data_IF_422540059326
#
_entry.id   IF_422540059326
#
_cell.length_a   1.000
_cell.length_b   1.000
_cell.length_c   1.000
_cell.angle_alpha   90.00
_cell.angle_beta   90.00
_cell.angle_gamma   90.00
#
_symmetry.space_group_name_H-M   'P 1'
#
loop_
_entity.id
_entity.type
_entity.pdbx_description
1 polymer ?
#
# COMPACT_ATOMS: atom_id res chain seq x y z
N UNK A 1 -11.83 15.74 -19.26
CA UNK A 1 -11.92 13.70 -19.25
C UNK A 1 -9.98 13.65 -18.55
N UNK A 2 -9.13 14.00 -18.88
CA UNK A 2 -7.91 14.01 -18.45
C UNK A 2 -7.87 14.23 -16.83
N UNK A 3 -8.52 14.72 -16.05
CA UNK A 3 -8.51 15.22 -14.52
C UNK A 3 -8.82 13.59 -14.00
N UNK A 4 -10.04 13.10 -14.52
CA UNK A 4 -10.61 12.31 -13.88
C UNK A 4 -9.43 10.67 -14.42
N UNK A 5 -9.35 10.82 -14.95
CA UNK A 5 -8.06 9.35 -15.75
C UNK A 5 -7.02 10.31 -14.77
N UNK A 6 -6.74 10.83 -14.58
CA UNK A 6 -5.44 11.02 -13.72
C UNK A 6 -5.56 11.11 -12.02
N UNK A 7 -6.96 10.56 -11.26
CA UNK A 7 -7.19 10.48 -10.39
C UNK A 7 -7.72 9.13 -10.24
N UNK A 8 -7.86 7.97 -11.19
CA UNK A 8 -7.93 6.83 -11.25
C UNK A 8 -7.06 6.07 -10.36
N UNK A 9 -6.14 6.11 -10.93
CA UNK A 9 -4.98 5.54 -9.88
C UNK A 9 -4.44 5.80 -8.57
N UNK A 10 -4.78 7.12 -8.14
CA UNK A 10 -5.12 7.30 -6.80
C UNK A 10 -6.17 6.46 -6.05
N UNK A 11 -7.26 6.32 -6.90
CA UNK A 11 -8.23 6.38 -5.95
C UNK A 11 -8.14 4.59 -5.69
N UNK A 12 -7.72 3.96 -6.61
CA UNK A 12 -7.40 2.47 -6.85
C UNK A 12 -6.56 2.16 -5.68
N UNK A 13 -5.28 3.04 -5.66
CA UNK A 13 -4.26 2.58 -4.66
C UNK A 13 -4.75 2.89 -3.27
N UNK A 14 -5.04 3.87 -3.02
CA UNK A 14 -6.54 4.24 -1.96
C UNK A 14 -7.44 3.37 -1.33
N UNK A 15 -7.93 3.30 -2.21
CA UNK A 15 -8.93 2.40 -1.70
C UNK A 15 -8.36 0.89 -1.23
N UNK A 16 -7.03 0.30 -2.22
CA UNK A 16 -6.58 -1.05 -1.42
C UNK A 16 -6.00 -0.90 -0.07
N UNK A 17 -5.44 0.08 -0.25
CA UNK A 17 -4.74 0.00 1.34
C UNK A 17 -6.07 0.50 2.31
N UNK A 18 -6.80 1.24 2.06
CA UNK A 18 -7.77 1.53 3.15
C UNK A 18 -8.48 -0.08 3.46
N UNK A 19 -9.28 -0.63 2.32
CA UNK A 19 -9.30 -1.95 2.28
C UNK A 19 -8.66 -2.43 3.57
N UNK A 20 -6.86 -2.59 3.21
CA UNK A 20 -6.75 -4.05 4.14
C UNK A 20 -6.28 -3.29 5.32
N UNK A 21 -5.91 -1.89 5.19
CA UNK A 21 -5.81 -1.16 6.72
C UNK A 21 -6.82 -1.71 7.94
N UNK A 22 -8.06 -1.26 6.80
CA UNK A 22 -9.57 -1.09 7.75
C UNK A 22 -9.83 -2.64 8.36
N UNK A 23 -9.97 -3.75 7.18
CA UNK A 23 -9.88 -5.00 7.33
C UNK A 23 -9.04 -5.83 8.66
N UNK A 24 -8.29 -5.08 8.75
CA UNK A 24 -7.23 -6.06 9.60
C UNK A 24 -7.71 -5.32 11.49
N UNK A 25 -8.43 -4.25 11.31
CA UNK A 25 -9.06 -3.86 12.42
C UNK A 25 -10.39 -4.15 12.92
N UNK A 26 -11.32 -4.36 11.75
CA UNK A 26 -12.40 -4.23 11.92
C UNK A 26 -12.71 -6.18 11.31
N UNK A 27 -11.95 -6.77 11.14
CA UNK A 27 -12.19 -7.99 10.13
C UNK A 27 -13.18 -7.89 9.27
N UNK A 28 -13.49 -7.39 8.24
CA UNK A 28 -14.44 -7.59 7.74
C UNK A 28 -14.34 -8.86 6.47
N UNK A 29 -13.36 -9.22 6.47
CA UNK A 29 -13.20 -10.89 5.39
C UNK A 29 -11.76 -11.52 6.08
N UNK A 30 -12.12 -12.76 6.25
CA UNK A 30 -11.63 -13.88 6.87
C UNK A 30 -10.37 -13.65 6.13
N UNK A 31 -9.12 -13.84 6.87
CA UNK A 31 -7.73 -13.69 5.84
C UNK A 31 -7.32 -15.71 5.73
N UNK A 32 -7.10 -16.48 4.50
CA UNK A 32 -6.79 -17.37 4.63
C UNK A 32 -5.57 -17.59 5.19
N UNK A 33 -5.83 -18.59 6.07
CA UNK A 33 -4.33 -19.08 6.71
C UNK A 33 -3.38 -19.42 5.74
N UNK A 34 -2.09 -18.57 6.67
CA UNK A 34 -0.91 -18.81 5.58
C UNK A 34 0.19 -19.46 6.49
N UNK A 35 0.55 -20.55 5.27
CA UNK A 35 1.97 -21.50 6.02
C UNK A 35 2.91 -21.74 5.16
N UNK A 36 3.70 -22.02 5.92
CA UNK A 36 5.37 -22.34 5.55
C UNK A 36 6.20 -20.69 6.11
N UNK A 37 7.05 -20.27 5.05
CA UNK A 37 8.16 -19.15 5.44
C UNK A 37 7.16 -17.95 5.43
N UNK A 38 6.05 -17.33 4.64
CA UNK A 38 5.07 -16.76 4.43
C UNK A 38 3.97 -16.50 6.01
N UNK A 39 3.81 -17.43 6.45
CA UNK A 39 3.25 -17.15 7.89
C UNK A 39 3.85 -17.33 8.57
N UNK A 40 5.59 -17.32 9.38
CA UNK A 40 6.38 -17.33 9.90
C UNK A 40 6.53 -15.71 10.24
N UNK A 41 6.91 -14.96 8.71
CA UNK A 41 7.39 -14.10 8.52
C UNK A 41 5.58 -13.16 9.21
N UNK A 42 4.57 -13.51 9.23
CA UNK A 42 3.62 -12.40 9.20
C UNK A 42 3.31 -13.07 10.72
N UNK A 43 3.54 -14.37 11.11
CA UNK A 43 3.02 -14.22 12.50
C UNK A 43 4.77 -13.66 13.96
N UNK A 44 5.56 -13.29 13.21
CA UNK A 44 6.38 -12.40 14.30
C UNK A 44 5.92 -10.75 14.24
N UNK A 45 5.79 -10.35 12.49
CA UNK A 45 4.92 -8.93 12.51
C UNK A 45 3.95 -9.12 13.36
N UNK A 46 2.92 -10.19 13.76
CA UNK A 46 1.70 -10.03 14.16
C UNK A 46 2.49 -9.62 16.08
N UNK A 47 2.82 -10.84 16.13
CA UNK A 47 3.24 -10.91 17.77
C UNK A 47 3.97 -9.75 18.25
N UNK A 48 5.31 -8.86 17.37
CA UNK A 48 5.58 -7.85 18.06
C UNK A 48 4.95 -6.54 17.95
N UNK A 49 3.84 -6.79 17.05
CA UNK A 49 3.22 -5.41 17.10
C UNK A 49 3.31 -4.59 15.80
N UNK A 50 4.57 -4.60 14.88
CA UNK A 50 5.21 -4.25 13.94
C UNK A 50 4.01 -4.30 12.78
N UNK A 51 2.75 -5.14 13.05
CA UNK A 51 1.69 -5.27 11.70
C UNK A 51 0.95 -4.09 12.00
N UNK A 52 0.50 -3.88 13.04
CA UNK A 52 -0.38 -2.78 14.00
C UNK A 52 -0.07 -1.28 13.45
N UNK A 53 1.47 -0.95 13.51
CA UNK A 53 2.01 0.22 12.89
C UNK A 53 1.93 -0.18 11.77
N UNK A 54 2.37 -0.90 10.69
CA UNK A 54 1.92 -0.77 9.36
C UNK A 54 0.70 -0.60 8.76
N UNK A 55 -0.23 -1.04 9.78
CA UNK A 55 -1.66 -0.83 9.11
C UNK A 55 -2.51 0.23 9.58
N UNK A 56 -1.84 0.89 10.58
CA UNK A 56 -2.02 2.49 10.94
C UNK A 56 -1.56 3.83 9.97
N UNK A 57 -0.39 2.80 9.32
CA UNK A 57 0.42 4.25 8.28
C UNK A 57 -0.30 3.36 6.68
N UNK A 58 -0.68 2.40 6.36
CA UNK A 58 -1.96 1.73 5.63
C UNK A 58 -2.78 2.86 5.12
N UNK A 59 -3.70 2.90 6.17
CA UNK A 59 -4.88 3.91 6.57
C UNK A 59 -4.84 5.49 6.35
N UNK A 60 -3.54 5.60 6.99
CA UNK A 60 -3.24 7.12 7.26
C UNK A 60 -2.80 7.49 5.55
N UNK A 61 -1.77 6.97 4.88
CA UNK A 61 -1.54 6.76 3.76
C UNK A 61 -2.42 6.76 2.44
N UNK A 62 -3.02 5.56 2.58
CA UNK A 62 -4.45 5.47 1.49
C UNK A 62 -5.57 6.73 1.41
N UNK A 63 -5.61 7.14 2.77
CA UNK A 63 -6.78 8.30 3.06
C UNK A 63 -6.03 9.41 2.35
N UNK A 64 -4.56 9.94 2.76
CA UNK A 64 -4.05 10.83 2.33
C UNK A 64 -3.96 10.81 0.79
N UNK A 65 -3.97 9.92 -0.29
CA UNK A 65 -3.43 9.94 -1.25
C UNK A 65 -4.66 10.32 -2.05
N UNK A 66 -6.05 10.05 -1.38
CA UNK A 66 -7.60 10.41 -2.13
C UNK A 66 -7.27 12.10 -2.22
N UNK A 67 -6.49 12.75 -1.38
CA UNK A 67 -6.29 14.29 -1.33
C UNK A 67 -5.52 14.86 -2.45
N UNK A 68 -5.76 15.68 -3.57
CA UNK A 68 -4.66 16.13 -4.86
C UNK A 68 -3.94 16.60 -4.26
N UNK A 69 -4.27 17.61 -3.15
CA UNK A 69 -2.58 18.14 -2.20
C UNK A 69 -1.84 17.58 -1.58
N UNK A 70 -2.42 16.27 -1.14
CA UNK A 70 -1.40 15.54 -0.49
C UNK A 70 -1.13 13.90 -0.72
N UNK A 71 -1.00 13.67 -2.42
CA UNK A 71 -1.13 12.51 -2.93
C UNK A 71 0.43 12.29 -2.60
N UNK A 72 1.36 13.02 -2.89
CA UNK A 72 2.84 13.11 -3.02
C UNK A 72 3.38 12.55 -1.12
N UNK A 73 2.30 13.01 -0.80
CA UNK A 73 2.85 12.51 0.84
C UNK A 73 2.29 11.38 1.30
N UNK A 74 0.81 11.25 0.86
CA UNK A 74 0.35 9.90 1.21
C UNK A 74 1.34 8.39 0.79
N UNK A 75 1.71 9.36 -1.12
CA UNK A 75 2.66 8.23 -1.74
C UNK A 75 4.06 7.50 -0.96
N UNK A 76 4.12 8.87 -0.44
CA UNK A 76 6.01 8.42 0.33
C UNK A 76 5.62 7.67 1.71
N UNK A 77 4.55 7.69 2.08
CA UNK A 77 4.41 6.58 3.42
C UNK A 77 4.02 5.30 2.27
N UNK A 78 3.02 5.35 1.33
CA UNK A 78 3.01 4.30 0.86
C UNK A 78 4.03 3.14 0.22
N UNK A 79 4.86 3.78 -0.45
CA UNK A 79 5.76 3.16 -1.29
C UNK A 79 6.74 2.28 -0.53
N UNK A 80 7.49 2.29 0.73
CA UNK A 80 8.16 1.35 0.92
C UNK A 80 7.07 0.27 1.71
N UNK A 81 5.63 0.16 1.70
CA UNK A 81 5.41 -0.64 2.13
C UNK A 81 4.86 -1.34 1.23
N UNK A 82 4.41 -0.96 -0.20
CA UNK A 82 4.43 -1.35 -1.21
C UNK A 82 5.49 -2.19 -2.15
N UNK A 83 6.74 -1.96 -1.53
CA UNK A 83 7.53 -2.37 -1.95
C UNK A 83 7.90 -3.70 -1.10
N UNK A 84 7.81 -3.60 0.11
CA UNK A 84 7.97 -4.73 1.17
C UNK A 84 6.69 -5.53 0.53
N UNK A 85 5.60 -5.36 0.51
CA UNK A 85 4.49 -6.29 -0.24
C UNK A 85 4.69 -7.20 -1.20
N UNK A 86 5.20 -6.28 -2.52
CA UNK A 86 6.27 -7.05 -3.53
C UNK A 86 7.11 -8.03 -3.29
N UNK A 87 8.05 -7.33 -2.23
CA UNK A 87 8.90 -8.63 -1.70
C UNK A 87 9.01 -9.48 -0.95
N UNK A 88 7.60 -9.56 0.15
CA UNK A 88 6.48 -10.48 0.33
C UNK A 88 6.28 -11.52 -0.51
N UNK A 89 5.60 -11.42 -1.72
CA UNK A 89 4.47 -11.67 -2.66
C UNK A 89 6.05 -12.83 -3.61
N UNK A 90 7.02 -11.99 -3.55
CA UNK A 90 8.09 -12.66 -4.80
C UNK A 90 8.71 -13.59 -4.18
N UNK A 91 9.65 -13.15 -3.01
CA UNK A 91 10.28 -13.96 -2.23
C UNK A 91 10.03 -14.61 -1.12
N UNK A 92 8.92 -14.64 -0.54
CA UNK A 92 7.93 -15.84 0.27
C UNK A 92 7.42 -16.90 -0.01
N UNK A 93 5.92 -15.55 -0.47
CA UNK A 93 4.85 -16.30 -1.15
C UNK A 93 4.54 -16.93 -2.48
N UNK A 94 5.93 -16.75 -3.06
CA UNK A 94 6.50 -17.21 -4.35
C UNK A 94 5.51 -16.61 -5.28
N UNK A 95 4.14 -15.90 -5.16
CA UNK A 95 2.67 -15.81 -5.91
C UNK A 95 3.11 -14.51 -6.01
N UNK A 96 3.02 -13.73 -7.06
CA UNK A 96 2.92 -12.27 -7.65
C UNK A 96 1.19 -11.78 -7.44
N UNK A 97 1.24 -10.56 -6.73
CA UNK A 97 -0.07 -10.66 -6.97
C UNK A 97 -0.60 -9.08 -6.96
N UNK A 98 -1.17 -8.87 -6.03
CA UNK A 98 -1.74 -6.82 -5.79
C UNK A 98 -0.40 -6.40 -5.72
N UNK A 99 0.74 -6.91 -5.04
CA UNK A 99 1.86 -6.28 -5.39
C UNK A 99 2.69 -5.61 -6.61
N UNK A 100 2.47 -6.06 -7.97
CA UNK A 100 2.58 -5.92 -8.87
C UNK A 100 2.05 -4.71 -9.28
N UNK A 101 0.68 -4.91 -9.06
CA UNK A 101 -0.40 -4.08 -9.36
C UNK A 101 0.12 -2.15 -8.88
N UNK A 102 0.32 -2.74 -7.36
CA UNK A 102 0.59 -1.10 -6.74
C UNK A 102 1.38 -0.18 -6.85
N UNK A 103 2.88 -1.30 -7.60
CA UNK A 103 4.08 -0.78 -7.65
C UNK A 103 3.63 -0.01 -9.65
N UNK A 104 2.82 -0.73 -9.81
CA UNK A 104 2.63 0.09 -11.48
C UNK A 104 2.34 1.55 -10.99
N UNK A 105 1.10 1.52 -10.19
CA UNK A 105 0.41 2.83 -9.71
C UNK A 105 0.84 3.58 -9.05
N UNK A 106 1.36 3.08 -8.33
CA UNK A 106 2.42 4.08 -7.23
C UNK A 106 3.40 4.72 -8.35
N UNK A 107 3.67 4.44 -9.24
CA UNK A 107 4.81 4.65 -10.20
C UNK A 107 4.00 5.76 -11.15
N UNK A 108 2.80 5.54 -11.64
CA UNK A 108 2.02 6.59 -12.23
C UNK A 108 2.07 7.27 -11.72
N UNK A 109 1.75 7.48 -10.24
CA UNK A 109 1.33 8.38 -9.24
C UNK A 109 2.64 9.60 -9.33
N UNK A 110 3.71 8.66 -8.70
CA UNK A 110 4.85 9.64 -8.46
C UNK A 110 5.57 10.62 -9.89
N UNK A 111 4.77 9.56 -11.18
CA UNK A 111 5.16 10.08 -12.52
C UNK A 111 4.21 11.77 -12.51
N UNK A 112 2.89 11.48 -12.26
CA UNK A 112 1.93 12.78 -12.14
C UNK A 112 2.61 13.85 -11.19
N UNK A 113 2.78 13.25 -10.31
CA UNK A 113 3.31 14.03 -8.81
C UNK A 113 4.72 14.53 -8.90
N UNK A 114 5.34 14.63 -9.89
CA UNK A 114 6.83 14.63 -10.22
C UNK A 114 7.47 15.95 -9.23
N UNK A 115 7.02 16.75 -9.20
CA UNK A 115 7.05 18.39 -9.52
C UNK A 115 6.99 18.55 -7.77
N UNK A 116 6.19 18.10 -6.79
CA UNK A 116 5.82 17.74 -5.52
C UNK A 116 7.35 17.18 -5.14
N UNK A 117 7.36 16.54 -5.76
CA UNK A 117 8.48 15.43 -5.36
C UNK A 117 9.87 16.30 -5.84
N UNK A 118 10.35 17.17 -6.53
CA UNK A 118 11.54 18.22 -7.53
C UNK A 118 11.74 18.90 -5.99
N UNK A 119 10.14 19.06 -5.51
CA UNK A 119 10.23 20.56 -4.42
C UNK A 119 11.15 19.62 -3.23
N UNK A 120 11.00 18.47 -2.86
CA UNK A 120 11.80 17.74 -1.50
C UNK A 120 13.24 17.53 -1.46
N UNK A 121 13.71 17.43 -3.17
CA UNK A 121 14.93 17.22 -3.08
C UNK A 121 15.92 18.48 -3.50
#
# INVERSE_FOLDING_TARGET
MKKVLDLLPSVLVGALFLFGGLNFFFNFVAQPPMTGDPGVFMGVLFSSGILKVIKVLEVIGGALILFPSKRALGLTILAPITVNILLFELFLAHAPSVGVALMVLSAIIAYQEREKFKALL
#
